data_IF_670304270207
#
_entry.id   IF_670304270207
#
_cell.length_a   1.000
_cell.length_b   1.000
_cell.length_c   1.000
_cell.angle_alpha   90.00
_cell.angle_beta   90.00
_cell.angle_gamma   90.00
#
_symmetry.space_group_name_H-M   'P 1'
#
loop_
_entity.id
_entity.type
_entity.pdbx_description
1 polymer ?
#
# COMPACT_ATOMS: atom_id res chain seq x y z
N UNK A 1 9.25 -41.25 48.86
CA UNK A 1 8.50 -40.53 48.30
C UNK A 1 8.59 -39.48 47.88
N UNK A 2 9.11 -38.76 46.33
CA UNK A 2 9.28 -37.15 46.01
C UNK A 2 8.06 -36.77 46.20
N UNK A 3 7.27 -35.71 46.64
CA UNK A 3 6.22 -34.85 46.25
C UNK A 3 6.83 -33.80 45.54
N UNK A 4 6.56 -33.68 43.79
CA UNK A 4 6.52 -32.86 42.85
C UNK A 4 5.68 -31.06 43.52
N UNK A 5 6.35 -30.49 44.21
CA UNK A 5 5.99 -28.97 44.00
C UNK A 5 5.84 -28.45 43.07
N UNK A 6 4.54 -28.59 42.08
CA UNK A 6 4.77 -27.14 40.91
C UNK A 6 5.40 -25.75 41.06
N UNK A 7 6.05 -25.61 40.99
CA UNK A 7 6.54 -23.67 40.59
C UNK A 7 5.54 -23.43 39.50
N UNK A 8 4.63 -22.85 39.86
CA UNK A 8 3.44 -22.09 39.41
C UNK A 8 4.88 -20.57 38.48
N UNK A 9 5.03 -21.02 37.22
CA UNK A 9 5.67 -19.56 36.58
C UNK A 9 4.32 -18.34 37.03
N UNK A 10 4.79 -17.26 37.39
CA UNK A 10 4.55 -15.88 37.21
C UNK A 10 4.23 -15.82 35.76
N UNK A 11 2.75 -15.66 35.17
CA UNK A 11 2.90 -14.85 33.83
C UNK A 11 3.37 -13.76 34.02
N UNK A 12 4.17 -13.41 32.93
CA UNK A 12 4.47 -11.75 32.70
C UNK A 12 3.13 -11.14 32.32
N UNK A 13 2.97 -9.85 33.21
CA UNK A 13 1.28 -9.06 32.79
C UNK A 13 1.26 -9.36 31.55
N UNK A 14 0.08 -9.13 30.42
CA UNK A 14 0.02 -9.14 29.13
C UNK A 14 -0.14 -7.42 29.27
N UNK A 15 1.13 -6.95 27.90
CA UNK A 15 1.09 -5.45 27.36
C UNK A 15 -0.43 -4.69 27.39
N UNK A 16 -1.66 -5.13 26.71
CA UNK A 16 -3.20 -4.99 27.10
C UNK A 16 -3.40 -4.44 28.56
N UNK A 17 -3.54 -5.34 29.40
CA UNK A 17 -3.66 -5.67 30.59
C UNK A 17 -2.96 -4.45 31.58
N UNK A 18 -1.80 -4.56 31.19
CA UNK A 18 -0.93 -2.91 31.86
C UNK A 18 -0.73 -1.80 31.14
N UNK A 19 -1.33 -1.73 30.03
CA UNK A 19 -1.89 -0.49 29.64
C UNK A 19 -3.48 -0.10 30.09
N UNK A 20 -4.27 -1.08 30.49
CA UNK A 20 -5.62 -1.03 31.56
C UNK A 20 -5.37 -0.37 32.54
N UNK A 21 -4.35 -1.16 33.47
CA UNK A 21 -4.01 -0.50 34.67
C UNK A 21 -3.77 0.54 34.63
N UNK A 22 -2.64 0.94 33.99
CA UNK A 22 -2.02 2.15 33.71
C UNK A 22 -2.80 3.54 33.71
N UNK A 23 -4.34 3.23 33.04
CA UNK A 23 -5.35 3.81 32.66
C UNK A 23 -6.36 4.33 33.43
N UNK A 24 -6.45 3.06 34.51
CA UNK A 24 -7.34 3.30 35.56
C UNK A 24 -6.85 3.72 36.98
N UNK A 25 -4.97 3.55 37.20
CA UNK A 25 -4.58 4.40 37.97
C UNK A 25 -4.36 6.12 37.53
N UNK A 26 -3.98 6.19 36.36
CA UNK A 26 -4.28 7.93 35.65
C UNK A 26 -5.58 8.41 35.72
N UNK A 27 -6.73 7.61 36.29
CA UNK A 27 -7.72 7.92 36.31
C UNK A 27 -8.20 8.21 37.46
N UNK A 28 -7.54 7.66 38.39
CA UNK A 28 -7.99 7.56 39.67
C UNK A 28 -7.32 8.82 40.25
N UNK A 29 -6.08 8.63 40.15
CA UNK A 29 -5.25 10.27 40.45
C UNK A 29 -6.10 11.66 39.51
N UNK A 30 -5.98 11.34 38.20
CA UNK A 30 -7.02 12.34 38.21
C UNK A 30 -8.49 12.65 38.70
N UNK A 31 -9.04 11.54 39.19
CA UNK A 31 -10.17 11.93 40.10
C UNK A 31 -10.05 12.41 41.22
N UNK A 32 -9.24 11.86 42.02
CA UNK A 32 -8.54 12.81 43.35
C UNK A 32 -7.79 13.84 43.41
N UNK A 33 -7.20 14.10 42.30
CA UNK A 33 -6.57 15.72 42.04
C UNK A 33 -7.76 16.78 41.74
N UNK A 34 -8.94 16.15 40.88
CA UNK A 34 -9.92 16.57 40.99
C UNK A 34 -10.70 17.20 41.49
N UNK A 35 -10.90 16.14 42.98
CA UNK A 35 -11.73 16.27 43.73
C UNK A 35 -10.67 17.63 44.96
N UNK A 36 -9.64 17.13 45.42
CA UNK A 36 -8.49 18.01 45.93
C UNK A 36 -8.72 19.55 45.05
N UNK A 37 -8.94 19.66 44.47
CA UNK A 37 -9.19 21.01 43.31
C UNK A 37 -10.21 21.61 43.59
N UNK A 38 -11.46 20.51 43.73
CA UNK A 38 -13.00 20.92 43.83
C UNK A 38 -12.72 21.62 45.26
N UNK A 39 -12.19 21.42 46.38
CA UNK A 39 -12.30 21.43 48.04
C UNK A 39 -11.81 22.60 48.30
N UNK A 40 -10.73 23.38 47.13
CA UNK A 40 -10.54 24.56 47.48
C UNK A 40 -9.86 24.72 48.50
N UNK A 41 -8.60 23.60 48.47
CA UNK A 41 -7.96 23.58 50.12
C UNK A 41 -7.09 24.85 50.42
N UNK A 42 -6.93 25.46 50.60
CA UNK A 42 -6.31 26.91 51.09
C UNK A 42 -5.70 26.19 52.77
N UNK A 43 -4.09 26.44 51.55
CA UNK A 43 -3.14 26.19 52.83
C UNK A 43 -3.10 25.86 54.21
N UNK A 44 -2.93 24.35 54.37
CA UNK A 44 -3.40 24.19 55.94
C UNK A 44 -2.42 24.72 56.62
N UNK A 45 -2.23 24.47 57.78
CA UNK A 45 -1.77 25.33 59.04
C UNK A 45 -1.00 24.02 59.89
N UNK A 46 0.12 24.11 60.03
CA UNK A 46 1.11 22.98 60.62
C UNK A 46 1.16 23.47 61.81
N UNK A 47 0.68 22.27 63.05
CA UNK A 47 0.61 22.57 63.96
C UNK A 47 2.39 22.49 64.72
N UNK A 48 2.48 23.47 64.57
CA UNK A 48 4.14 23.42 65.31
C UNK A 48 4.48 24.04 66.59
N UNK A 49 5.63 23.27 67.67
CA UNK A 49 5.98 23.99 68.71
C UNK A 49 6.69 25.34 68.13
N UNK A 50 6.29 26.65 68.31
CA UNK A 50 7.01 27.73 68.06
C UNK A 50 7.92 27.97 69.03
N UNK A 51 8.12 27.48 70.61
CA UNK A 51 8.94 28.07 71.58
C UNK A 51 10.49 27.14 71.01
N UNK A 52 10.36 25.77 70.49
CA UNK A 52 11.60 25.30 70.01
C UNK A 52 11.77 26.16 68.69
N UNK A 53 13.42 26.57 68.95
CA UNK A 53 13.86 27.94 67.68
C UNK A 53 13.93 27.25 66.58
N UNK A 54 14.43 25.51 66.35
CA UNK A 54 15.28 24.93 65.12
C UNK A 54 13.69 24.64 64.69
N UNK A 55 12.66 24.03 64.98
CA UNK A 55 11.25 23.93 64.70
C UNK A 55 10.52 24.84 63.67
N UNK A 56 10.54 26.53 64.69
CA UNK A 56 10.32 27.42 64.18
C UNK A 56 10.70 28.18 62.75
N UNK A 57 11.82 27.43 63.15
CA UNK A 57 13.06 28.10 61.72
C UNK A 57 12.50 27.05 60.55
N UNK A 58 12.45 25.92 60.94
CA UNK A 58 12.05 25.12 59.81
C UNK A 58 10.50 25.39 58.94
N UNK A 59 9.70 25.67 59.99
CA UNK A 59 8.07 26.28 59.54
C UNK A 59 8.53 27.50 58.83
N UNK A 60 9.28 28.29 59.25
CA UNK A 60 9.24 29.44 58.46
C UNK A 60 10.03 29.20 57.19
N UNK A 61 11.02 28.51 57.13
CA UNK A 61 11.67 28.11 55.54
C UNK A 61 10.62 27.29 54.59
N UNK A 62 9.82 26.57 55.35
CA UNK A 62 8.52 25.86 54.78
C UNK A 62 7.75 27.18 54.04
N UNK A 63 6.91 28.15 54.90
CA UNK A 63 6.32 28.86 54.27
C UNK A 63 6.91 29.68 53.15
N UNK A 64 8.27 30.02 53.54
CA UNK A 64 8.71 30.52 52.22
C UNK A 64 9.14 29.90 50.88
N UNK A 65 9.44 28.86 50.99
CA UNK A 65 9.42 27.45 49.69
C UNK A 65 7.71 27.84 49.30
N UNK A 66 6.91 27.17 49.72
CA UNK A 66 5.56 27.59 49.62
C UNK A 66 5.16 28.84 48.82
N UNK A 67 5.71 30.30 49.09
CA UNK A 67 5.71 31.68 48.74
C UNK A 67 6.21 31.61 47.69
N UNK A 68 7.23 30.88 47.58
CA UNK A 68 8.57 30.62 46.24
C UNK A 68 7.99 30.15 45.45
N UNK A 69 7.70 29.21 45.32
CA UNK A 69 6.83 27.90 44.50
C UNK A 69 5.35 29.13 43.75
N UNK A 70 4.84 29.15 44.62
CA UNK A 70 3.33 30.29 44.73
C UNK A 70 3.88 31.16 43.57
N UNK A 71 4.73 31.81 43.99
CA UNK A 71 5.35 33.08 43.32
C UNK A 71 5.63 32.84 41.65
N UNK A 72 6.64 31.84 41.67
CA UNK A 72 6.65 31.81 40.45
C UNK A 72 5.76 30.26 39.61
N UNK A 73 4.97 30.06 40.11
CA UNK A 73 3.98 29.33 39.31
C UNK A 73 3.19 30.44 38.87
N UNK A 74 2.68 31.42 39.61
CA UNK A 74 1.98 32.86 39.36
C UNK A 74 2.71 33.72 37.82
N UNK A 75 4.00 33.95 37.92
CA UNK A 75 4.50 34.20 37.06
C UNK A 75 4.51 33.54 35.03
N UNK A 76 4.39 32.22 35.62
CA UNK A 76 4.02 31.09 34.20
C UNK A 76 2.55 31.61 34.35
N UNK A 77 1.79 31.13 35.12
CA UNK A 77 0.83 31.43 34.45
C UNK A 77 0.32 32.85 34.13
N UNK A 78 0.57 33.79 34.36
CA UNK A 78 0.52 35.07 34.18
C UNK A 78 0.99 35.53 32.54
N UNK A 79 2.26 34.96 32.48
CA UNK A 79 2.43 35.06 30.61
C UNK A 79 1.61 34.11 29.73
N UNK A 80 0.90 32.75 30.36
CA UNK A 80 -0.24 32.23 29.52
C UNK A 80 -1.40 32.73 29.22
N UNK A 81 -1.68 33.51 30.86
CA UNK A 81 -3.00 34.24 30.55
C UNK A 81 -2.68 35.42 29.24
N UNK A 82 -1.83 36.14 29.77
CA UNK A 82 -1.32 37.51 28.40
C UNK A 82 -1.18 36.53 27.00
N UNK A 83 -0.81 35.36 26.83
CA UNK A 83 -1.10 34.86 25.58
C UNK A 83 -2.59 34.79 25.29
N UNK A 84 -2.87 33.97 26.04
CA UNK A 84 -4.43 33.56 25.79
C UNK A 84 -5.29 34.54 25.61
N UNK A 85 -4.87 35.79 26.40
CA UNK A 85 -5.33 37.35 26.11
C UNK A 85 -5.43 37.89 24.82
N UNK A 86 -4.19 38.06 24.88
CA UNK A 86 -3.61 38.34 22.93
C UNK A 86 -4.37 37.36 22.11
N UNK A 87 -4.66 36.28 22.27
CA UNK A 87 -4.97 35.71 20.91
C UNK A 87 -6.91 35.69 21.27
N UNK A 88 -7.67 36.21 22.22
CA UNK A 88 -8.73 36.72 22.66
C UNK A 88 -8.96 38.66 21.38
N UNK A 89 -7.66 38.88 21.50
CA UNK A 89 -8.23 40.37 21.17
C UNK A 89 -7.98 40.23 19.87
N UNK A 90 -6.90 38.93 19.55
CA UNK A 90 -7.11 38.76 17.86
C UNK A 90 -8.31 38.57 17.45
N UNK A 91 -8.75 37.39 17.98
CA UNK A 91 -10.65 37.43 17.77
C UNK A 91 -10.93 38.63 17.25
N UNK A 92 -11.13 39.33 18.55
CA UNK A 92 -11.82 40.91 18.25
C UNK A 92 -11.19 41.78 16.83
N UNK A 93 -10.13 41.40 16.82
CA UNK A 93 -9.24 42.58 15.59
C UNK A 93 -9.66 42.19 14.37
N UNK A 94 -10.04 40.76 13.79
CA UNK A 94 -10.05 39.73 13.08
C UNK A 94 -12.17 40.10 12.77
N UNK A 95 -12.87 39.75 14.14
CA UNK A 95 -14.41 40.18 14.25
C UNK A 95 -14.61 41.87 13.84
N UNK A 96 -14.16 42.59 14.27
CA UNK A 96 -14.03 44.20 13.85
C UNK A 96 -13.54 45.14 12.47
N UNK A 97 -12.63 43.81 11.70
CA UNK A 97 -11.98 44.38 10.60
C UNK A 97 -13.12 44.60 9.18
N UNK A 98 -12.38 45.51 8.82
CA UNK A 98 -13.43 46.68 7.46
C UNK A 98 -13.62 45.43 6.43
N UNK A 99 -14.73 45.07 6.01
CA UNK A 99 -15.50 44.75 5.31
C UNK A 99 -14.34 44.23 3.93
N UNK A 100 -13.64 44.81 3.29
CA UNK A 100 -12.66 44.43 2.24
C UNK A 100 -11.53 43.80 2.51
N UNK A 101 -11.05 43.09 4.45
CA UNK A 101 -9.81 42.53 4.93
C UNK A 101 -10.70 41.53 5.26
N UNK A 102 -12.05 41.77 5.56
CA UNK A 102 -12.92 40.50 6.28
C UNK A 102 -12.58 39.73 4.71
N UNK A 103 -13.28 40.29 3.94
CA UNK A 103 -13.35 39.51 2.41
C UNK A 103 -11.77 38.87 1.99
N UNK A 104 -11.14 39.23 2.26
CA UNK A 104 -9.32 38.73 1.70
C UNK A 104 -9.08 37.77 2.80
N UNK A 105 -9.43 37.97 4.33
CA UNK A 105 -9.29 36.56 5.34
C UNK A 105 -9.90 35.74 4.93
N UNK A 106 -11.47 36.05 4.62
CA UNK A 106 -12.28 34.33 4.34
C UNK A 106 -11.99 34.08 2.94
N UNK A 107 -11.36 34.80 1.92
CA UNK A 107 -11.54 33.93 0.12
C UNK A 107 -9.82 33.29 0.42
N UNK A 108 -8.70 34.11 1.13
CA UNK A 108 -7.55 33.41 1.73
C UNK A 108 -7.83 31.92 3.02
N UNK A 109 -8.61 31.95 3.44
CA UNK A 109 -8.55 30.75 4.16
C UNK A 109 -9.79 30.17 3.64
N UNK A 110 -10.37 30.49 3.09
CA UNK A 110 -11.51 29.19 2.30
C UNK A 110 -10.35 28.42 1.39
N UNK A 111 -9.86 29.42 0.59
CA UNK A 111 -8.81 28.32 -0.52
C UNK A 111 -7.84 27.07 0.31
N UNK A 112 -7.23 28.14 0.88
CA UNK A 112 -6.58 27.19 1.85
C UNK A 112 -6.50 25.83 2.67
N UNK A 113 -8.06 25.29 3.47
CA UNK A 113 -8.98 24.52 3.77
C UNK A 113 -9.12 23.94 2.33
N UNK A 114 -9.79 24.24 1.58
CA UNK A 114 -10.52 23.42 0.04
C UNK A 114 -9.57 23.06 -0.03
N UNK A 115 -7.99 23.31 -0.38
CA UNK A 115 -6.71 22.84 -1.02
C UNK A 115 -6.22 22.00 0.12
N UNK A 116 -5.97 22.24 1.02
CA UNK A 116 -5.81 21.08 1.91
C UNK A 116 -6.44 20.02 2.38
N UNK A 117 -8.09 20.06 2.12
CA UNK A 117 -8.81 18.51 1.73
C UNK A 117 -8.95 17.82 0.40
N UNK A 118 -8.38 19.03 -0.30
CA UNK A 118 -8.24 18.08 -1.84
C UNK A 118 -6.88 17.23 -1.50
N UNK A 119 -5.73 17.91 -0.88
CA UNK A 119 -5.03 17.23 -0.37
C UNK A 119 -4.97 16.34 0.08
N UNK A 120 -5.39 15.77 1.19
CA UNK A 120 -5.81 14.99 2.32
C UNK A 120 -6.05 13.96 1.49
N UNK A 121 -7.50 14.16 0.47
CA UNK A 121 -8.00 13.15 -0.21
C UNK A 121 -6.96 12.34 -0.86
N UNK A 122 -6.37 12.94 -1.68
CA UNK A 122 -5.53 12.79 -3.13
C UNK A 122 -4.56 11.81 -2.11
N UNK A 123 -3.86 12.21 -0.89
CA UNK A 123 -2.65 11.27 -0.30
C UNK A 123 -3.42 10.04 0.47
N UNK A 124 -5.21 9.83 0.78
CA UNK A 124 -5.22 9.06 0.81
C UNK A 124 -5.48 7.62 -0.09
N UNK A 125 -5.86 8.27 -1.21
CA UNK A 125 -5.81 7.19 -3.03
C UNK A 125 -4.60 6.37 -2.68
N UNK A 126 -4.56 5.37 -3.34
CA UNK A 126 -3.73 4.06 -2.95
C UNK A 126 -3.40 3.96 -4.71
N UNK A 127 -2.17 4.20 -4.81
CA UNK A 127 -2.26 3.77 -6.45
C UNK A 127 -1.65 2.22 -6.61
N UNK A 128 -2.02 1.45 -7.73
CA UNK A 128 -1.71 0.12 -7.26
C UNK A 128 -0.46 -0.29 -8.75
N UNK A 129 0.43 0.92 -8.31
CA UNK A 129 1.60 0.39 -9.21
C UNK A 129 2.56 0.17 -8.17
N UNK A 130 3.72 -0.98 -8.69
CA UNK A 130 4.97 -1.03 -7.87
C UNK A 130 6.24 0.20 -8.14
N UNK A 131 7.23 0.18 -7.65
CA UNK A 131 7.95 1.09 -7.49
C UNK A 131 8.89 0.85 -8.64
N UNK A 132 8.88 -0.31 -9.12
CA UNK A 132 9.55 -0.82 -10.53
C UNK A 132 8.88 -0.61 -11.71
N UNK A 133 7.82 -0.82 -11.59
CA UNK A 133 6.50 -0.27 -13.35
C UNK A 133 6.63 1.77 -13.12
N UNK A 134 6.50 2.34 -11.71
CA UNK A 134 6.52 3.59 -11.93
C UNK A 134 7.79 4.06 -12.63
N UNK A 135 8.99 3.42 -12.16
CA UNK A 135 10.36 4.20 -12.72
C UNK A 135 10.40 3.47 -14.30
N UNK A 136 9.90 2.09 -14.60
CA UNK A 136 9.99 1.98 -16.26
C UNK A 136 8.85 2.87 -16.73
N UNK A 137 7.66 3.49 -16.11
CA UNK A 137 6.79 3.96 -17.25
C UNK A 137 7.45 6.17 -16.78
N UNK A 138 8.17 5.94 -16.24
CA UNK A 138 9.00 7.78 -16.02
C UNK A 138 10.12 7.42 -17.01
N UNK A 139 10.80 6.55 -17.49
CA UNK A 139 11.58 5.75 -18.50
C UNK A 139 11.19 6.08 -19.66
N UNK A 140 9.98 5.09 -20.09
CA UNK A 140 9.37 5.02 -21.61
C UNK A 140 8.46 5.55 -21.71
N UNK A 141 7.98 6.91 -21.09
CA UNK A 141 6.17 8.03 -20.99
C UNK A 141 6.48 7.86 -22.46
N UNK A 142 7.19 8.13 -23.38
CA UNK A 142 6.43 8.52 -24.74
C UNK A 142 6.28 7.41 -25.74
N UNK A 143 6.35 6.09 -25.38
CA UNK A 143 7.04 5.12 -26.17
C UNK A 143 5.32 3.63 -25.40
N UNK A 144 5.33 4.29 -24.26
CA UNK A 144 4.37 3.52 -23.39
C UNK A 144 3.14 2.93 -24.14
N UNK A 145 2.68 4.08 -25.01
CA UNK A 145 1.71 3.64 -25.51
C UNK A 145 1.25 2.86 -26.93
N UNK A 146 2.27 3.10 -27.39
CA UNK A 146 2.57 2.55 -28.66
C UNK A 146 3.54 1.14 -28.18
N UNK A 147 3.84 1.20 -27.19
CA UNK A 147 4.31 -0.70 -26.65
C UNK A 147 3.33 -1.26 -26.18
N UNK A 148 2.50 -0.79 -25.45
CA UNK A 148 0.67 -1.44 -25.03
C UNK A 148 0.60 -2.08 -26.84
N UNK A 149 0.45 -1.34 -27.63
CA UNK A 149 -0.21 -2.19 -29.32
C UNK A 149 0.21 -3.18 -29.58
N UNK A 150 1.59 -2.76 -29.57
CA UNK A 150 2.56 -4.14 -29.91
C UNK A 150 2.76 -5.09 -29.14
N UNK A 151 2.36 -4.86 -27.81
CA UNK A 151 2.10 -6.15 -27.15
C UNK A 151 0.80 -7.32 -26.67
N UNK A 152 -0.21 -6.47 -27.32
CA UNK A 152 -0.91 -6.81 -27.44
C UNK A 152 -1.28 -7.71 -28.86
N UNK A 153 -0.57 -7.16 -30.04
CA UNK A 153 -0.16 -7.81 -31.08
C UNK A 153 0.53 -8.80 -30.99
N UNK A 154 1.50 -8.92 -30.07
CA UNK A 154 2.20 -10.38 -30.04
C UNK A 154 1.62 -11.16 -29.18
N UNK A 155 0.74 -10.58 -28.67
CA UNK A 155 0.19 -11.87 -28.12
C UNK A 155 -0.92 -12.42 -28.37
N UNK A 156 -1.40 -11.19 -29.43
CA UNK A 156 -2.35 -12.14 -30.77
C UNK A 156 -2.20 -12.94 -31.52
N UNK A 157 -0.45 -12.70 -31.64
CA UNK A 157 0.63 -13.91 -32.87
C UNK A 157 0.56 -14.67 -32.10
N UNK A 158 0.96 -14.66 -30.64
CA UNK A 158 1.04 -16.24 -29.86
C UNK A 158 -0.32 -16.69 -29.65
N UNK A 159 -1.36 -16.65 -29.93
CA UNK A 159 -2.52 -17.35 -30.17
C UNK A 159 -2.75 -17.95 -31.87
N UNK A 160 -2.18 -17.07 -32.49
CA UNK A 160 -2.76 -17.75 -33.82
C UNK A 160 -1.07 -18.70 -34.08
N UNK A 161 0.34 -18.80 -33.77
CA UNK A 161 1.10 -19.61 -33.88
C UNK A 161 1.23 -20.51 -33.25
N UNK A 162 0.29 -20.68 -31.78
CA UNK A 162 -0.56 -21.65 -31.00
C UNK A 162 -1.27 -23.03 -32.21
N UNK A 163 -2.34 -22.11 -32.52
CA UNK A 163 -3.32 -22.65 -33.55
C UNK A 163 -2.19 -23.83 -34.70
N UNK A 164 -1.34 -22.51 -35.17
CA UNK A 164 -0.90 -22.91 -36.63
C UNK A 164 -0.21 -24.48 -35.94
N UNK A 165 0.73 -24.24 -34.87
CA UNK A 165 1.51 -26.09 -34.28
C UNK A 165 0.54 -26.92 -34.41
N UNK A 166 -0.23 -26.23 -33.52
CA UNK A 166 -1.77 -27.45 -32.99
C UNK A 166 -2.47 -27.91 -34.36
N UNK A 167 -2.18 -26.96 -35.76
CA UNK A 167 -3.24 -28.07 -37.11
C UNK A 167 -1.80 -28.17 -37.59
N UNK A 168 -0.72 -27.85 -37.55
CA UNK A 168 1.02 -28.57 -38.36
C UNK A 168 1.05 -29.72 -37.41
N UNK A 169 0.51 -30.39 -36.50
CA UNK A 169 1.30 -31.05 -35.35
C UNK A 169 -0.05 -32.64 -36.04
N UNK A 170 -1.30 -31.58 -36.44
CA UNK A 170 -2.79 -32.84 -36.64
C UNK A 170 -2.01 -33.21 -37.45
N UNK A 171 -2.33 -32.82 -38.96
CA UNK A 171 -1.55 -32.83 -40.26
C UNK A 171 -0.39 -34.23 -40.06
N UNK A 172 0.59 -33.86 -39.21
CA UNK A 172 1.52 -34.34 -39.53
C UNK A 172 1.30 -35.92 -38.64
N UNK A 173 0.38 -36.24 -37.64
CA UNK A 173 0.01 -37.07 -37.44
C UNK A 173 -0.98 -37.93 -38.22
N UNK A 174 -1.52 -37.50 -39.27
CA UNK A 174 -2.12 -38.01 -40.14
C UNK A 174 -1.47 -38.58 -40.88
N UNK A 175 -0.24 -37.61 -41.63
CA UNK A 175 0.28 -38.06 -42.70
C UNK A 175 1.26 -39.08 -42.02
N UNK A 176 1.38 -39.40 -40.65
CA UNK A 176 2.23 -40.63 -40.19
C UNK A 176 1.00 -42.08 -40.24
N UNK A 177 0.01 -41.43 -39.81
CA UNK A 177 -1.37 -42.73 -39.90
C UNK A 177 -0.69 -43.76 -41.41
N UNK A 178 -1.47 -42.19 -42.41
CA UNK A 178 -1.34 -42.89 -43.87
C UNK A 178 -0.03 -43.82 -44.02
N UNK A 179 1.21 -43.27 -43.78
CA UNK A 179 2.79 -43.81 -44.02
C UNK A 179 2.05 -45.19 -43.50
N UNK A 180 1.64 -45.52 -42.45
CA UNK A 180 1.57 -46.87 -41.69
C UNK A 180 0.31 -47.74 -42.58
N UNK A 181 -0.78 -47.14 -43.18
CA UNK A 181 -1.32 -47.78 -44.12
C UNK A 181 -0.98 -48.14 -45.33
N UNK A 182 -0.20 -47.43 -46.28
CA UNK A 182 0.40 -47.90 -47.61
C UNK A 182 1.23 -48.62 -46.93
N UNK A 183 1.84 -48.42 -46.08
CA UNK A 183 3.21 -49.94 -45.84
C UNK A 183 2.42 -51.28 -45.86
N UNK A 184 0.92 -51.07 -44.82
CA UNK A 184 0.43 -52.18 -44.68
C UNK A 184 -0.24 -52.86 -45.73
N UNK A 185 -0.59 -51.72 -46.71
CA UNK A 185 -1.09 -52.26 -47.78
C UNK A 185 0.01 -53.13 -48.83
N UNK A 186 1.48 -52.51 -48.95
CA UNK A 186 2.45 -53.01 -49.30
C UNK A 186 2.39 -54.88 -49.00
N UNK A 187 2.86 -54.45 -47.46
CA UNK A 187 3.14 -55.67 -47.00
C UNK A 187 1.42 -56.53 -47.26
N UNK A 188 0.97 -56.77 -47.39
CA UNK A 188 -0.22 -57.19 -47.69
C UNK A 188 -0.43 -58.00 -49.28
N UNK A 189 0.23 -56.95 -50.06
CA UNK A 189 0.64 -57.43 -51.43
C UNK A 189 1.50 -58.52 -51.87
N UNK A 190 2.36 -57.94 -50.90
CA UNK A 190 3.40 -58.88 -50.80
C UNK A 190 3.70 -60.14 -50.11
N UNK A 191 2.52 -60.44 -49.42
CA UNK A 191 2.06 -61.40 -49.06
C UNK A 191 1.25 -62.47 -49.72
N UNK A 192 0.15 -62.20 -50.37
CA UNK A 192 -0.28 -62.17 -51.71
C UNK A 192 -0.02 -62.89 -52.86
N UNK A 193 1.15 -61.93 -53.12
CA UNK A 193 2.15 -62.63 -54.07
C UNK A 193 3.24 -63.74 -53.89
N UNK A 194 3.32 -64.15 -52.39
CA UNK A 194 4.04 -65.28 -52.16
C UNK A 194 3.20 -66.38 -51.73
N UNK A 195 1.55 -66.16 -51.19
CA UNK A 195 0.84 -67.17 -51.52
C UNK A 195 0.63 -67.49 -53.31
N UNK A 196 0.34 -66.54 -53.99
CA UNK A 196 0.06 -67.02 -55.53
C UNK A 196 1.29 -68.01 -55.75
N UNK A 197 2.62 -67.80 -55.40
CA UNK A 197 3.88 -68.14 -56.16
C UNK A 197 3.88 -69.38 -55.53
N UNK A 198 3.17 -69.98 -54.06
CA UNK A 198 3.26 -71.19 -53.68
C UNK A 198 2.21 -71.86 -54.49
N UNK A 199 0.92 -71.68 -54.58
CA UNK A 199 -0.18 -72.54 -55.23
C UNK A 199 -0.01 -72.37 -56.95
N UNK A 200 1.13 -71.19 -57.92
CA UNK A 200 1.47 -72.07 -59.20
C UNK A 200 2.82 -73.50 -58.98
N UNK A 201 3.10 -72.50 -57.92
CA UNK A 201 4.27 -74.44 -57.86
C UNK A 201 3.53 -75.68 -57.59
N UNK A 202 2.80 -75.82 -57.17
CA UNK A 202 1.59 -76.70 -56.50
C UNK A 202 1.29 -77.20 -57.80
N UNK A 203 0.04 -76.04 -59.04
CA UNK A 203 -0.99 -76.75 -59.81
C UNK A 203 0.47 -76.79 -60.80
N UNK A 204 1.63 -76.12 -60.73
CA UNK A 204 2.81 -76.36 -61.66
C UNK A 204 2.89 -78.04 -61.51
N UNK A 205 3.39 -78.76 -60.75
CA UNK A 205 3.41 -79.94 -59.89
C UNK A 205 2.81 -81.26 -60.61
N UNK A 206 1.60 -80.33 -60.17
CA UNK A 206 0.11 -81.09 -60.27
C UNK A 206 -0.14 -81.76 -61.82
N UNK A 207 0.01 -80.48 -62.84
CA UNK A 207 -0.02 -80.62 -64.06
C UNK A 207 1.01 -81.26 -64.80
N UNK A 208 2.43 -81.40 -63.92
CA UNK A 208 3.26 -82.50 -64.46
C UNK A 208 2.85 -83.90 -64.42
N UNK A 209 2.75 -84.09 -63.44
CA UNK A 209 2.07 -85.44 -63.45
C UNK A 209 1.18 -85.90 -64.10
N UNK A 210 -0.10 -85.13 -63.93
CA UNK A 210 -0.95 -85.52 -65.51
C UNK A 210 0.11 -85.83 -66.57
N UNK A 211 0.62 -85.18 -67.10
CA UNK A 211 1.10 -85.00 -68.80
C UNK A 211 2.48 -86.34 -68.57
N UNK A 212 2.90 -86.68 -67.40
CA UNK A 212 3.55 -87.86 -67.13
C UNK A 212 3.34 -89.15 -67.40
N UNK A 213 1.88 -89.30 -65.84
CA UNK A 213 1.96 -90.25 -65.52
C UNK A 213 0.58 -90.73 -66.34
N UNK A 214 -0.38 -89.75 -66.92
CA UNK A 214 -2.05 -89.81 -67.35
C UNK A 214 -2.09 -89.92 -69.39
N UNK A 215 -1.25 -89.04 -69.50
CA UNK A 215 -0.50 -89.02 -70.92
C UNK A 215 -1.70 -88.02 -71.29
N UNK A 216 -2.77 -87.03 -70.37
CA UNK A 216 -4.04 -86.26 -70.81
C UNK A 216 -2.98 -84.91 -71.48
N UNK A 217 -4.26 -84.61 -72.07
CA UNK A 217 -4.16 -83.15 -73.00
C UNK A 217 -3.97 -82.37 -71.94
N UNK A 218 -3.08 -81.75 -71.68
CA UNK A 218 -2.32 -80.57 -70.78
C UNK A 218 -2.96 -79.15 -71.24
N UNK A 219 -2.53 -78.87 -72.58
CA UNK A 219 -2.42 -77.59 -73.13
C UNK A 219 -3.35 -76.61 -73.25
N UNK A 220 -5.11 -77.15 -72.74
CA UNK A 220 -6.15 -75.91 -71.93
C UNK A 220 -5.51 -75.71 -70.97
N UNK A 221 -5.90 -76.21 -69.63
CA UNK A 221 -5.52 -76.19 -68.30
C UNK A 221 -4.29 -75.53 -68.12
N UNK A 222 -2.96 -75.60 -68.77
CA UNK A 222 -1.80 -74.77 -68.79
C UNK A 222 -1.87 -73.44 -69.39
N UNK A 223 -2.72 -73.56 -70.47
CA UNK A 223 -2.61 -71.73 -71.07
C UNK A 223 -4.14 -70.97 -69.82
N UNK A 224 -4.79 -71.68 -69.59
CA UNK A 224 -6.17 -71.18 -68.58
C UNK A 224 -4.95 -70.47 -66.94
N UNK A 225 -3.57 -71.46 -66.62
CA UNK A 225 -3.22 -71.20 -65.70
C UNK A 225 -2.21 -69.99 -65.48
N UNK A 226 -1.46 -70.23 -66.83
CA UNK A 226 -0.74 -69.03 -67.45
C UNK A 226 -1.57 -67.46 -67.60
N UNK A 227 -2.61 -67.04 -68.30
CA UNK A 227 -3.22 -66.27 -68.03
C UNK A 227 -3.84 -65.77 -67.39
N UNK A 228 -4.65 -66.95 -66.09
CA UNK A 228 -4.98 -66.05 -64.70
C UNK A 228 -3.93 -65.53 -64.14
N UNK A 229 -3.05 -66.21 -63.80
CA UNK A 229 -1.23 -65.71 -63.22
C UNK A 229 -0.93 -64.43 -63.61
N UNK A 230 -1.21 -64.08 -65.29
CA UNK A 230 -0.70 -63.29 -65.75
C UNK A 230 -1.49 -61.89 -65.59
N UNK A 231 -3.17 -62.05 -65.20
CA UNK A 231 -4.47 -61.20 -64.84
C UNK A 231 -3.99 -60.99 -63.43
N UNK A 232 -3.66 -62.16 -62.54
CA UNK A 232 -3.36 -61.63 -60.89
C UNK A 232 -2.20 -60.74 -60.49
N UNK A 233 -0.68 -61.24 -61.63
CA UNK A 233 0.30 -60.27 -61.44
C UNK A 233 0.14 -58.96 -61.76
N UNK A 234 -0.40 -58.99 -63.10
CA UNK A 234 -0.54 -57.41 -63.67
C UNK A 234 -0.73 -56.58 -62.30
N UNK A 235 -2.42 -57.07 -61.66
CA UNK A 235 -2.84 -56.57 -60.99
C UNK A 235 -2.11 -56.42 -59.36
N UNK A 236 -1.78 -56.85 -59.11
CA UNK A 236 -0.51 -56.71 -58.34
C UNK A 236 0.23 -55.65 -58.27
N UNK A 237 0.97 -55.72 -59.62
CA UNK A 237 2.06 -54.75 -60.31
C UNK A 237 1.61 -53.36 -60.17
N UNK A 238 0.36 -53.05 -60.89
CA UNK A 238 -0.59 -52.12 -60.58
C UNK A 238 -0.79 -51.26 -59.14
N UNK A 239 -1.58 -52.30 -58.59
CA UNK A 239 -1.99 -51.74 -57.22
C UNK A 239 -0.33 -51.78 -56.52
N UNK A 240 0.58 -51.95 -56.49
CA UNK A 240 2.20 -51.89 -56.01
C UNK A 240 3.01 -51.01 -56.91
N UNK A 241 2.40 -50.18 -57.98
CA UNK A 241 3.06 -48.88 -58.88
C UNK A 241 2.15 -48.13 -58.20
N UNK A 242 0.94 -47.92 -57.76
CA UNK A 242 -0.09 -47.03 -56.62
C UNK A 242 0.64 -46.35 -55.34
N UNK A 243 0.70 -47.80 -54.85
CA UNK A 243 1.08 -47.46 -53.28
C UNK A 243 2.60 -46.69 -53.73
N UNK A 244 3.55 -46.91 -54.40
CA UNK A 244 4.63 -46.48 -54.51
C UNK A 244 4.66 -44.90 -54.66
N UNK A 245 3.71 -44.82 -55.79
CA UNK A 245 3.48 -43.28 -56.08
C UNK A 245 2.73 -43.04 -54.92
N UNK A 246 2.21 -43.10 -54.67
CA UNK A 246 1.21 -42.43 -53.04
C UNK A 246 2.25 -42.42 -52.31
N UNK A 247 3.34 -43.33 -51.98
CA UNK A 247 4.53 -42.96 -50.45
C UNK A 247 5.02 -42.37 -51.04
N UNK A 248 6.07 -41.82 -52.42
CA UNK A 248 6.69 -40.68 -52.82
C UNK A 248 5.72 -39.20 -52.66
N UNK A 249 4.62 -38.95 -53.10
CA UNK A 249 3.86 -37.82 -52.57
C UNK A 249 3.60 -37.65 -51.42
N UNK A 250 3.20 -38.52 -50.14
CA UNK A 250 3.59 -38.63 -48.91
C UNK A 250 4.56 -38.03 -47.97
N UNK A 251 5.51 -38.77 -48.69
CA UNK A 251 7.27 -38.70 -47.91
C UNK A 251 7.32 -36.99 -48.37
N UNK A 252 6.82 -36.13 -49.67
CA UNK A 252 7.30 -35.10 -49.78
C UNK A 252 5.90 -34.10 -49.08
N UNK A 253 4.88 -34.89 -48.44
CA UNK A 253 3.89 -33.61 -47.76
C UNK A 253 4.49 -33.83 -46.60
N UNK A 254 5.26 -34.95 -45.76
CA UNK A 254 5.50 -35.01 -44.55
C UNK A 254 7.02 -34.47 -44.92
N UNK A 255 8.09 -34.00 -45.81
CA UNK A 255 8.80 -33.04 -45.30
C UNK A 255 8.86 -31.94 -45.14
N UNK A 256 7.73 -31.16 -45.98
CA UNK A 256 6.85 -29.80 -46.11
C UNK A 256 6.84 -29.55 -44.67
N UNK A 257 5.53 -30.41 -43.99
CA UNK A 257 5.05 -30.42 -43.00
C UNK A 257 5.97 -30.23 -41.71
N UNK A 258 7.01 -30.75 -41.81
CA UNK A 258 8.42 -30.79 -40.97
C UNK A 258 8.95 -29.25 -41.25
N UNK A 259 8.92 -29.01 -42.47
CA UNK A 259 9.89 -27.59 -42.72
C UNK A 259 8.47 -26.80 -42.25
N UNK A 260 7.60 -26.55 -42.43
CA UNK A 260 5.97 -25.54 -42.26
C UNK A 260 6.25 -25.40 -40.58
N UNK A 261 6.58 -26.89 -39.75
CA UNK A 261 6.37 -26.76 -38.63
C UNK A 261 7.83 -26.29 -37.95
N UNK A 262 8.52 -26.27 -39.05
CA UNK A 262 10.38 -25.73 -37.49
C UNK A 262 10.06 -23.94 -38.00
N UNK A 263 9.71 -23.59 -39.52
CA UNK A 263 9.57 -22.41 -39.25
C UNK A 263 8.36 -21.96 -39.06
N UNK A 264 6.99 -22.10 -38.15
CA UNK A 264 6.33 -21.73 -37.10
C UNK A 264 7.07 -21.47 -35.78
N UNK A 265 7.71 -22.71 -35.42
CA UNK A 265 8.79 -22.61 -34.06
C UNK A 265 9.98 -22.03 -34.08
N UNK A 266 10.00 -21.51 -35.35
CA UNK A 266 11.38 -19.93 -34.75
C UNK A 266 10.26 -18.76 -34.63
N UNK A 267 9.33 -19.00 -35.32
CA UNK A 267 8.30 -17.62 -35.15
C UNK A 267 7.48 -17.82 -33.75
N UNK A 268 7.45 -18.66 -32.75
CA UNK A 268 7.30 -19.29 -31.54
C UNK A 268 7.99 -18.55 -30.64
N UNK A 269 9.45 -18.88 -30.73
CA UNK A 269 10.38 -19.01 -30.14
C UNK A 269 10.89 -16.40 -30.05
N UNK A 270 10.82 -16.25 -31.43
CA UNK A 270 11.13 -15.04 -31.55
C UNK A 270 9.67 -14.42 -30.73
N UNK A 271 8.82 -14.48 -30.90
CA UNK A 271 7.60 -13.89 -30.15
C UNK A 271 7.46 -13.93 -28.69
N UNK A 272 7.80 -15.09 -28.12
CA UNK A 272 8.02 -15.75 -26.63
C UNK A 272 9.13 -14.59 -26.14
N UNK A 273 10.39 -14.68 -26.83
CA UNK A 273 11.47 -13.77 -26.38
C UNK A 273 11.38 -12.06 -26.41
N UNK A 274 10.13 -11.64 -27.43
CA UNK A 274 10.14 -10.31 -27.08
C UNK A 274 8.74 -10.11 -26.56
N UNK A 275 8.01 -10.95 -26.09
CA UNK A 275 6.64 -10.90 -25.06
C UNK A 275 7.63 -11.19 -23.94
N UNK A 276 8.72 -11.38 -23.50
CA UNK A 276 9.27 -11.41 -22.60
C UNK A 276 10.43 -10.34 -22.24
N UNK A 277 10.89 -10.22 -23.12
CA UNK A 277 11.30 -8.60 -23.45
C UNK A 277 10.43 -7.05 -22.45
N UNK A 278 9.29 -7.25 -23.80
CA UNK A 278 7.96 -6.52 -23.44
C UNK A 278 7.91 -6.33 -21.50
N UNK A 279 7.25 -7.63 -21.44
CA UNK A 279 6.93 -7.53 -19.91
C UNK A 279 7.81 -7.46 -18.98
N UNK A 280 9.57 -7.50 -19.36
CA UNK A 280 10.09 -7.22 -18.54
C UNK A 280 10.60 -5.54 -18.60
N UNK A 281 10.33 -4.94 -19.86
CA UNK A 281 10.68 -3.91 -19.62
C UNK A 281 9.78 -2.80 -18.53
N UNK A 282 8.14 -3.29 -18.41
CA UNK A 282 7.47 -2.80 -17.89
C UNK A 282 7.25 -3.07 -16.52
N UNK A 283 7.63 -4.43 -16.32
CA UNK A 283 7.12 -5.32 -15.01
C UNK A 283 6.24 -5.28 -14.91
N UNK A 284 5.06 -5.79 -16.14
CA UNK A 284 4.19 -6.52 -15.64
C UNK A 284 3.93 -8.23 -16.77
N UNK A 285 2.94 -8.33 -16.63
CA UNK A 285 2.68 -10.10 -17.10
C UNK A 285 2.36 -9.74 -18.75
N UNK A 286 1.12 -8.73 -18.93
CA UNK A 286 0.57 -8.78 -20.20
C UNK A 286 -0.33 -7.37 -20.51
N UNK A 287 -0.05 -7.08 -21.99
CA UNK A 287 -0.72 -5.85 -22.24
C UNK A 287 -1.76 -5.39 -21.69
N UNK A 288 -3.00 -5.85 -21.22
CA UNK A 288 -3.99 -5.50 -20.27
C UNK A 288 -3.40 -5.01 -19.21
N UNK A 289 -2.44 -5.71 -18.69
CA UNK A 289 -2.03 -5.15 -17.38
C UNK A 289 -0.62 -3.99 -17.45
N UNK A 290 -0.23 -3.61 -18.48
CA UNK A 290 0.42 -2.66 -19.22
C UNK A 290 -0.43 -1.23 -19.19
N UNK A 291 -1.64 -1.67 -20.03
CA UNK A 291 -2.82 -0.22 -19.93
C UNK A 291 -2.86 -0.34 -18.67
N UNK A 292 -3.44 -1.16 -17.57
CA UNK A 292 -4.20 -0.74 -16.30
C UNK A 292 -3.06 -0.04 -15.75
N UNK A 293 -1.92 -0.33 -16.02
CA UNK A 293 -0.42 0.15 -14.50
C UNK A 293 -0.46 1.19 -15.61
N UNK A 294 -0.55 2.14 -16.76
CA UNK A 294 -0.21 3.14 -17.87
C UNK A 294 -0.93 3.75 -16.78
N UNK A 295 -2.64 3.82 -16.79
CA UNK A 295 -3.90 4.63 -16.92
C UNK A 295 -3.89 4.85 -15.34
N UNK A 296 -3.25 3.73 -14.57
CA UNK A 296 -3.19 4.94 -13.49
C UNK A 296 -1.61 5.55 -13.18
N UNK A 297 -0.75 5.55 -13.97
CA UNK A 297 0.48 6.49 -13.56
C UNK A 297 -0.13 7.61 -14.49
N UNK A 298 -0.87 7.27 -15.31
CA UNK A 298 -0.89 8.86 -15.92
C UNK A 298 -2.02 9.66 -14.70
N UNK A 299 -3.31 9.52 -14.26
CA UNK A 299 -4.05 9.51 -13.52
C UNK A 299 -2.87 10.01 -12.23
N UNK A 300 -2.05 8.95 -11.77
CA UNK A 300 -1.30 9.85 -10.66
C UNK A 300 -0.14 11.02 -10.87
N UNK A 301 -0.11 10.81 -12.16
CA UNK A 301 0.85 11.82 -12.35
C UNK A 301 0.46 13.32 -12.69
N UNK A 302 -1.01 13.43 -13.61
CA UNK A 302 -1.99 14.69 -13.10
C UNK A 302 -2.26 14.92 -11.77
N UNK A 303 -2.58 14.14 -10.69
CA UNK A 303 -2.90 14.01 -9.56
C UNK A 303 -1.56 15.11 -8.26
N UNK A 304 -0.48 14.47 -9.28
CA UNK A 304 1.10 15.08 -8.50
C UNK A 304 1.06 16.50 -9.29
N UNK A 305 1.03 16.62 -10.04
CA UNK A 305 0.95 18.33 -10.99
C UNK A 305 -0.25 18.97 -10.45
N UNK A 306 -1.42 18.80 -9.86
CA UNK A 306 -2.53 19.40 -9.53
C UNK A 306 -1.63 19.69 -7.78
N UNK A 307 -0.96 18.78 -7.15
CA UNK A 307 -0.69 18.53 -5.82
C UNK A 307 0.26 19.65 -5.67
N UNK A 308 1.28 19.89 -6.37
CA UNK A 308 2.23 20.80 -6.78
C UNK A 308 1.70 22.31 -7.03
N UNK A 309 0.87 22.47 -7.76
CA UNK A 309 -0.02 23.39 -8.12
C UNK A 309 -0.63 24.29 -6.74
N UNK A 310 -1.43 23.51 -5.82
CA UNK A 310 -1.61 23.58 -4.82
C UNK A 310 -1.14 23.54 -3.53
N UNK A 311 0.16 23.24 -3.46
CA UNK A 311 0.98 23.58 -3.14
C UNK A 311 1.38 25.07 -3.18
N UNK A 312 1.69 25.77 -4.29
CA UNK A 312 2.04 27.04 -4.61
C UNK A 312 0.83 27.80 -4.21
N UNK A 313 -0.35 27.44 -4.33
CA UNK A 313 -1.78 28.19 -4.17
C UNK A 313 -1.49 28.30 -2.66
N UNK A 314 -1.81 27.09 -1.76
CA UNK A 314 -1.26 27.20 -0.62
C UNK A 314 -0.56 28.42 0.21
N UNK A 315 0.86 28.07 -0.62
CA UNK A 315 1.51 29.05 0.24
C UNK A 315 0.88 30.70 -0.26
N UNK A 316 0.88 31.01 -1.40
CA UNK A 316 0.43 32.33 -1.90
C UNK A 316 -1.04 32.61 -1.27
N UNK A 317 -1.64 31.74 -0.77
CA UNK A 317 -2.62 32.34 -0.02
C UNK A 317 -2.93 32.29 1.56
N UNK A 318 -1.87 31.74 1.74
CA UNK A 318 -0.95 32.19 2.63
C UNK A 318 0.03 33.47 3.37
N UNK A 319 0.27 33.61 2.21
CA UNK A 319 1.58 35.23 2.26
C UNK A 319 -0.10 36.55 2.00
N UNK A 320 -1.10 36.08 1.36
CA UNK A 320 -1.85 36.70 1.87
C UNK A 320 -2.72 37.29 2.99
N UNK A 321 -3.19 35.85 3.33
CA UNK A 321 -3.54 35.76 4.75
C UNK A 321 -2.80 36.59 6.25
N UNK A 322 -2.11 36.33 5.67
CA UNK A 322 -0.76 36.95 6.99
C UNK A 322 -0.32 38.23 6.72
N UNK A 323 -0.23 38.67 5.41
CA UNK A 323 -0.57 40.07 5.26
C UNK A 323 -1.46 41.05 5.78
N UNK A 324 -2.62 40.13 5.57
CA UNK A 324 -4.00 40.99 5.77
C UNK A 324 -4.01 40.90 7.50
N UNK A 325 -3.58 39.44 7.81
CA UNK A 325 -3.71 39.70 9.10
C UNK A 325 -2.78 40.88 9.90
N UNK A 326 -1.64 41.01 9.43
CA UNK A 326 -0.32 41.96 9.96
C UNK A 326 -1.57 43.32 9.71
N UNK A 327 -1.93 43.85 8.45
CA UNK A 327 -2.74 45.42 8.14
C UNK A 327 -3.13 45.60 9.65
N UNK A 328 -4.56 44.59 9.82
CA UNK A 328 -5.42 44.78 10.89
C UNK A 328 -4.32 44.75 12.20
N UNK A 329 -3.61 44.29 12.56
CA UNK A 329 -2.55 44.27 13.66
C UNK A 329 -3.03 43.31 14.28
N UNK A 330 -3.24 42.24 14.15
CA UNK A 330 -3.33 40.76 14.84
C UNK A 330 -1.93 40.01 15.18
N UNK A 331 -1.90 39.46 16.41
CA UNK A 331 -0.32 39.17 16.74
C UNK A 331 -0.08 38.20 16.38
N UNK A 332 -0.98 37.04 16.74
CA UNK A 332 -0.24 35.67 16.38
C UNK A 332 -0.92 35.35 15.08
N UNK A 333 -0.37 35.75 14.05
CA UNK A 333 -1.04 35.08 12.87
C UNK A 333 -0.43 33.75 12.46
N UNK A 334 0.24 32.92 12.79
CA UNK A 334 0.39 32.02 12.10
C UNK A 334 -0.62 31.06 12.99
N UNK A 335 -1.15 31.38 13.80
CA UNK A 335 -2.11 29.99 14.53
C UNK A 335 -3.14 30.67 13.48
N UNK A 336 -3.49 31.25 13.02
CA UNK A 336 -5.05 31.48 12.53
C UNK A 336 -4.57 31.25 10.77
N UNK A 337 -3.32 30.53 10.41
CA UNK A 337 -3.14 29.64 9.57
C UNK A 337 -3.16 28.29 9.59
N UNK A 338 -3.43 27.57 10.94
CA UNK A 338 -3.97 26.25 11.31
C UNK A 338 -4.90 26.18 11.34
N UNK A 339 -5.91 27.32 12.20
CA UNK A 339 -7.08 27.68 12.09
C UNK A 339 -7.63 28.08 11.06
N UNK A 340 -7.69 28.22 10.10
CA UNK A 340 -8.31 28.55 9.38
C UNK A 340 -9.25 28.16 8.88
N UNK A 341 -9.75 27.07 9.18
CA UNK A 341 -11.33 26.47 9.41
C UNK A 341 -12.41 27.91 10.11
N UNK A 342 -11.83 28.18 11.66
CA UNK A 342 -12.17 29.02 12.17
C UNK A 342 -12.70 30.49 11.36
N UNK A 343 -11.78 30.57 10.77
CA UNK A 343 -12.00 32.07 9.78
C UNK A 343 -12.82 32.14 8.69
N UNK A 344 -14.00 30.85 8.18
CA UNK A 344 -14.62 30.33 7.41
C UNK A 344 -16.01 30.16 8.16
N UNK A 345 -15.87 29.40 8.99
CA UNK A 345 -17.00 28.74 9.84
C UNK A 345 -17.19 29.32 11.20
N UNK A 346 -17.73 30.14 11.49
CA UNK A 346 -18.53 31.09 12.86
C UNK A 346 -18.75 29.90 13.72
N UNK A 347 -19.38 28.77 13.44
CA UNK A 347 -19.10 27.72 14.48
C UNK A 347 -17.85 27.65 15.13
N UNK A 348 -16.95 27.16 14.37
CA UNK A 348 -15.58 26.94 14.60
C UNK A 348 -14.82 27.79 15.55
N UNK A 349 -15.31 29.09 15.12
CA UNK A 349 -14.73 30.48 16.01
C UNK A 349 -15.50 30.21 17.08
N UNK A 350 -16.72 30.26 17.34
CA UNK A 350 -17.55 30.37 18.62
C UNK A 350 -16.62 29.12 19.39
N UNK A 351 -16.25 27.78 18.80
CA UNK A 351 -15.59 27.14 19.53
C UNK A 351 -14.04 27.35 19.95
N UNK A 352 -13.42 27.59 19.23
CA UNK A 352 -12.07 28.55 19.23
C UNK A 352 -12.57 29.44 20.62
N UNK A 353 -13.07 30.52 20.37
CA UNK A 353 -13.26 31.48 21.55
C UNK A 353 -13.94 31.12 22.66
N UNK A 354 -14.79 30.18 22.87
CA UNK A 354 -15.43 29.50 23.82
C UNK A 354 -14.49 28.33 25.10
N UNK A 355 -13.14 27.62 24.03
CA UNK A 355 -12.49 27.48 24.47
C UNK A 355 -11.05 28.17 25.33
N UNK A 356 -10.58 29.46 24.79
CA UNK A 356 -9.92 30.38 25.30
C UNK A 356 -10.72 31.16 26.60
N UNK A 357 -11.82 31.26 26.55
CA UNK A 357 -12.33 31.74 27.61
C UNK A 357 -12.58 31.20 29.03
N UNK A 358 -12.18 29.71 28.91
CA UNK A 358 -12.30 28.52 29.77
C UNK A 358 -10.96 28.77 30.12
N UNK A 359 -10.23 28.54 29.25
CA UNK A 359 -8.51 28.59 30.05
C UNK A 359 -8.24 29.80 30.43
N UNK A 360 -8.47 30.90 29.81
CA UNK A 360 -8.34 31.77 30.68
C UNK A 360 -9.19 32.17 32.40
N UNK A 361 -10.40 31.37 31.89
CA UNK A 361 -10.89 31.44 33.52
C UNK A 361 -10.27 30.48 34.29
N UNK A 362 -9.89 29.63 33.65
CA UNK A 362 -8.91 28.03 34.67
C UNK A 362 -7.51 28.68 35.14
N UNK A 363 -6.93 29.65 34.48
CA UNK A 363 -5.51 30.29 34.54
C UNK A 363 -6.04 31.70 35.95
N UNK A 364 -7.00 32.26 35.64
CA UNK A 364 -7.49 33.22 36.16
C UNK A 364 -7.58 32.65 38.72
N UNK A 365 -8.29 31.35 37.80
CA UNK A 365 -8.75 30.59 39.58
C UNK A 365 -7.90 30.38 39.84
N UNK A 366 -6.72 29.63 38.68
CA UNK A 366 -4.75 29.53 39.79
C UNK A 366 -4.27 30.38 40.17
N UNK A 367 -4.55 31.92 39.49
CA UNK A 367 -3.69 32.95 39.93
C UNK A 367 -4.42 33.32 41.40
N UNK A 368 -5.56 33.38 41.17
CA UNK A 368 -6.49 33.75 42.52
C UNK A 368 -5.84 32.48 43.61
N UNK A 369 -5.87 31.39 43.10
CA UNK A 369 -5.46 30.02 43.94
C UNK A 369 -4.04 30.71 44.55
N UNK A 370 -2.92 30.84 43.71
CA UNK A 370 -1.17 30.79 44.02
C UNK A 370 -1.41 32.63 45.10
N UNK A 371 -2.19 33.56 45.09
CA UNK A 371 -1.98 34.37 45.79
C UNK A 371 -2.81 34.17 47.04
N UNK A 372 -4.08 33.67 47.04
CA UNK A 372 -4.01 33.06 48.42
C UNK A 372 -3.53 32.71 49.31
N UNK A 373 -2.87 31.52 48.57
CA UNK A 373 -1.72 30.54 49.47
C UNK A 373 -0.75 31.85 49.48
N UNK A 374 -0.66 32.29 48.66
CA UNK A 374 1.35 33.35 48.96
C UNK A 374 0.35 34.13 50.56
N UNK A 375 -0.90 34.72 50.03
CA UNK A 375 -1.39 35.87 51.73
C UNK A 375 -1.50 35.69 52.88
N UNK A 376 -1.61 34.02 52.63
CA UNK A 376 -1.82 33.00 54.07
C UNK A 376 -1.06 32.62 54.66
N UNK A 377 -0.01 32.41 53.92
CA UNK A 377 1.54 31.93 54.29
C UNK A 377 2.63 33.66 54.32
N UNK A 378 2.16 34.48 54.16
CA UNK A 378 2.76 35.38 54.49
C UNK A 378 1.72 36.15 56.02
N UNK A 379 0.25 36.07 55.85
CA UNK A 379 -0.19 36.32 57.23
C UNK A 379 -0.12 34.77 58.68
N UNK A 380 0.75 34.26 58.04
CA UNK A 380 0.83 33.22 59.39
C UNK A 380 2.00 33.51 59.88
N UNK A 381 3.39 34.14 58.92
CA UNK A 381 4.66 34.80 59.26
C UNK A 381 3.93 36.03 59.93
N UNK A 382 3.12 36.66 59.62
CA UNK A 382 2.95 38.14 60.30
C UNK A 382 2.10 37.34 62.16
N UNK A 383 1.26 36.27 62.17
CA UNK A 383 1.10 36.01 63.52
C UNK A 383 2.01 35.62 64.16
N UNK A 384 3.12 35.13 63.33
CA UNK A 384 4.30 34.45 64.39
C UNK A 384 4.90 35.33 64.91
N UNK A 385 5.43 36.58 63.86
CA UNK A 385 5.73 37.78 64.39
C UNK A 385 5.40 38.54 65.44
N UNK A 386 4.11 39.05 65.31
CA UNK A 386 3.09 39.25 66.79
C UNK A 386 3.71 38.81 68.31
N UNK A 387 4.01 37.40 68.20
CA UNK A 387 3.95 36.14 69.73
C UNK A 387 5.17 36.38 70.35
N UNK A 388 6.46 36.85 69.94
CA UNK A 388 7.17 37.82 70.55
C UNK A 388 8.92 38.78 69.94
N UNK A 389 9.25 39.57 70.41
CA UNK A 389 10.13 40.15 69.89
C UNK A 389 11.46 39.06 68.98
N UNK A 390 11.53 38.17 69.84
CA UNK A 390 12.43 37.28 69.49
C UNK A 390 12.40 36.59 67.81
N UNK A 391 10.69 36.26 67.80
CA UNK A 391 10.57 35.49 66.55
C UNK A 391 10.44 36.33 65.27
N UNK A 392 10.08 37.85 65.88
CA UNK A 392 10.13 38.83 64.95
C UNK A 392 11.93 38.39 64.22
N UNK A 393 12.57 38.88 64.79
CA UNK A 393 14.23 39.00 64.15
C UNK A 393 14.51 37.59 63.21
N UNK A 394 13.91 36.26 63.14
CA UNK A 394 13.63 34.87 62.78
C UNK A 394 12.96 34.85 61.54
N UNK A 395 11.88 36.20 61.55
CA UNK A 395 10.38 35.86 60.41
C UNK A 395 11.35 37.11 59.54
N UNK A 396 11.76 38.01 60.20
CA UNK A 396 12.72 39.01 58.73
C UNK A 396 14.05 38.73 58.40
N UNK A 397 14.36 37.88 58.75
CA UNK A 397 15.52 36.78 58.43
C UNK A 397 15.25 36.09 57.15
N UNK A 398 14.21 35.66 57.00
CA UNK A 398 13.07 34.53 55.89
C UNK A 398 12.99 35.54 55.23
N UNK A 399 12.17 36.80 55.37
CA UNK A 399 11.35 37.53 54.58
C UNK A 399 13.00 38.09 53.63
N UNK A 400 13.80 38.82 54.45
CA UNK A 400 14.96 39.39 53.42
C UNK A 400 15.01 38.65 52.49
N UNK A 401 15.42 37.05 52.55
CA UNK A 401 15.56 36.57 51.17
C UNK A 401 14.64 36.00 50.30
N UNK A 402 13.49 36.89 50.50
CA UNK A 402 12.49 36.06 49.59
C UNK A 402 12.53 37.89 48.92
N UNK A 403 13.14 38.87 49.12
CA UNK A 403 13.70 40.22 48.36
C UNK A 403 14.25 40.34 47.33
N UNK A 404 15.42 39.32 47.66
CA UNK A 404 16.53 39.63 47.51
C UNK A 404 16.41 38.46 45.87
N UNK A 405 15.69 38.14 45.37
CA UNK A 405 15.35 37.77 43.82
C UNK A 405 14.90 38.10 43.07
N UNK A 406 16.32 38.43 41.77
CA UNK A 406 15.55 39.42 40.96
C UNK A 406 14.45 39.68 40.51
N UNK A 407 13.59 40.60 39.94
CA UNK A 407 12.42 40.85 39.70
C UNK A 407 12.18 40.21 38.11
#
# INVERSE_FOLDING_TARGET
>A
MFGFGKRRKKRAPDPEELSQDLNEERKAESAEVEQIIKDKVYFEKENVDLKDRQARLSYLERLRDTIMEARRSCEEVKFEYGRVTSYLKDIQLIDQAPTDEKVAIYESAKRIVELTEMRRTIRNKRYQITESQRKSLDRFEDEVNTDIKKLLEYEDLQVKIHNDLRRLNGEKAFLSSDKIEINKRQKTLRSISKALAVILVIVAIALGVLLGVWQVDITVPFIATVAFASIVTALIMSESRKNRMEMVVLEKKQAKAVSLTNTVKIKYVNNVRTLEYMTAKYHVRNATELDYVNNQYSQAKREWARQREGTIQIEQNHEILIGTLRSIGVRDREIWFSQAKALIDPAEMVEVRHDLNVRRQKLREQLDYNTGVMTECLNEMDRIRMKKPEYEADVERVLGQIQDIPK
#
